data_IF_223519770884
#
_entry.id   IF_223519770884
#
_cell.length_a   1.000
_cell.length_b   1.000
_cell.length_c   1.000
_cell.angle_alpha   90.00
_cell.angle_beta   90.00
_cell.angle_gamma   90.00
#
_symmetry.space_group_name_H-M   'P 1'
#
loop_
_entity.id
_entity.type
_entity.pdbx_description
1 polymer ?
#
# COMPACT_ATOMS: atom_id res chain seq x y z
N UNK A 1 -12.67 7.57 -17.95
CA UNK A 1 -12.63 8.25 -16.73
C UNK A 1 -13.16 7.99 -15.15
N UNK A 2 -12.17 7.71 -14.20
CA UNK A 2 -12.96 7.40 -13.28
C UNK A 2 -13.43 8.48 -12.06
N UNK A 3 -14.74 8.37 -11.69
CA UNK A 3 -14.78 9.61 -10.99
C UNK A 3 -14.13 9.08 -9.46
N UNK A 4 -13.01 10.23 -8.73
CA UNK A 4 -13.30 10.27 -7.81
C UNK A 4 -13.59 9.61 -5.77
N UNK A 5 -14.64 10.01 -6.48
CA UNK A 5 -15.74 9.69 -4.95
C UNK A 5 -16.18 8.45 -5.23
N UNK A 6 -16.06 7.96 -5.88
CA UNK A 6 -16.36 6.29 -6.33
C UNK A 6 -14.66 5.44 -6.36
N UNK A 7 -14.36 5.92 -5.81
CA UNK A 7 -13.05 5.28 -5.73
C UNK A 7 -12.84 4.58 -4.02
N UNK A 8 -12.92 3.21 -4.12
CA UNK A 8 -12.33 2.98 -2.47
C UNK A 8 -11.45 2.78 -1.93
N UNK A 9 -10.38 2.39 -2.18
CA UNK A 9 -9.22 2.26 -2.18
C UNK A 9 -8.10 2.57 -3.52
N UNK A 10 -6.98 3.51 -3.43
CA UNK A 10 -5.84 3.67 -4.29
C UNK A 10 -4.76 3.06 -3.96
N UNK A 11 -3.85 2.50 -4.60
CA UNK A 11 -2.42 2.38 -4.09
C UNK A 11 -1.21 2.44 -5.76
N UNK A 12 -0.40 3.34 -5.66
CA UNK A 12 0.32 3.34 -6.12
C UNK A 12 1.79 2.81 -6.36
N UNK A 13 2.32 2.19 -6.77
CA UNK A 13 3.15 1.02 -6.94
C UNK A 13 4.40 1.46 -8.12
N UNK A 14 5.58 2.17 -7.75
CA UNK A 14 6.66 1.86 -8.79
C UNK A 14 7.79 0.91 -8.91
N UNK A 15 7.63 0.83 -9.96
CA UNK A 15 9.34 -0.07 -10.16
C UNK A 15 10.17 0.18 -10.37
N UNK A 16 10.54 1.75 -10.06
CA UNK A 16 11.79 2.54 -9.89
C UNK A 16 11.54 3.98 -9.50
N UNK A 17 12.75 4.40 -9.04
CA UNK A 17 12.18 5.34 -8.12
C UNK A 17 12.06 7.20 -9.17
N UNK A 18 12.14 6.48 -10.36
CA UNK A 18 12.56 7.78 -11.50
C UNK A 18 10.91 7.41 -12.30
N UNK A 19 9.43 6.22 -11.91
CA UNK A 19 8.52 6.51 -12.39
C UNK A 19 7.75 7.76 -11.54
N UNK A 20 6.72 8.01 -12.07
CA UNK A 20 5.83 9.25 -11.81
C UNK A 20 4.58 9.14 -11.47
N UNK A 21 3.82 9.36 -10.44
CA UNK A 21 2.80 9.26 -10.02
C UNK A 21 1.57 9.08 -11.12
N UNK A 22 0.42 8.78 -10.89
CA UNK A 22 -0.64 8.74 -11.54
C UNK A 22 -2.27 9.33 -10.87
N UNK A 23 -2.10 9.09 -9.99
CA UNK A 23 -3.15 9.09 -8.68
C UNK A 23 -3.18 10.26 -8.49
N UNK A 24 -4.07 10.98 -7.71
CA UNK A 24 -4.64 12.11 -7.60
C UNK A 24 -3.71 12.30 -6.03
N UNK A 25 -3.54 12.56 -5.30
CA UNK A 25 -3.25 13.09 -4.10
C UNK A 25 -3.97 12.55 -3.34
N UNK A 26 -5.15 13.05 -2.98
CA UNK A 26 -6.57 12.73 -2.03
C UNK A 26 -6.80 10.92 -2.79
N UNK A 27 -6.25 10.40 -3.24
CA UNK A 27 -6.67 9.32 -3.34
C UNK A 27 -4.98 8.62 -2.77
N UNK A 28 -4.12 8.84 -3.71
CA UNK A 28 -2.46 8.28 -2.82
C UNK A 28 -1.37 9.52 -2.96
N UNK A 29 -1.32 9.63 -1.73
CA UNK A 29 0.10 10.79 -1.48
C UNK A 29 1.42 10.42 -1.40
N UNK A 30 1.39 8.98 -1.74
CA UNK A 30 3.27 8.34 -2.18
C UNK A 30 2.95 7.59 -2.95
N UNK A 31 4.20 6.89 -2.55
CA UNK A 31 4.17 5.31 -3.50
C UNK A 31 4.56 4.48 -2.52
N UNK A 32 4.10 3.33 -3.05
CA UNK A 32 5.00 1.96 -2.47
C UNK A 32 6.01 1.84 -4.34
N UNK A 33 7.05 0.24 -3.44
CA UNK A 33 7.86 0.27 -4.31
C UNK A 33 8.44 -1.09 -4.78
N UNK A 34 8.58 -1.42 -5.74
CA UNK A 34 9.59 -2.74 -5.97
C UNK A 34 11.11 -2.50 -6.64
N UNK A 35 12.45 -3.74 -6.09
CA UNK A 35 13.58 -3.27 -6.83
C UNK A 35 13.38 -3.89 -8.78
N UNK A 36 12.23 -3.79 -8.87
CA UNK A 36 12.15 -3.96 -10.64
C UNK A 36 11.19 -4.82 -10.44
N UNK A 37 11.78 -5.48 -11.76
CA UNK A 37 10.77 -6.70 -12.22
C UNK A 37 11.59 -8.45 -12.31
N UNK A 38 10.88 -8.82 -11.82
CA UNK A 38 11.76 -10.75 -11.73
C UNK A 38 11.89 -10.77 -10.29
N UNK A 39 12.25 -9.88 -9.79
CA UNK A 39 12.75 -10.33 -8.30
C UNK A 39 11.49 -11.05 -7.61
N UNK A 40 10.51 -11.66 -8.05
CA UNK A 40 9.59 -12.61 -6.83
C UNK A 40 9.04 -11.26 -5.64
N UNK A 41 9.50 -9.73 -5.72
CA UNK A 41 8.64 -8.68 -4.49
C UNK A 41 7.18 -8.82 -5.01
N UNK A 42 6.97 -8.13 -3.53
CA UNK A 42 5.34 -7.72 -3.59
C UNK A 42 5.65 -6.53 -2.72
N UNK A 43 4.22 -5.86 -2.51
CA UNK A 43 4.28 -4.86 -1.27
C UNK A 43 3.17 -5.62 -0.45
N UNK A 44 3.16 -5.42 0.99
CA UNK A 44 2.06 -5.50 2.25
C UNK A 44 2.06 -4.46 2.95
N UNK A 45 0.40 -4.46 2.90
CA UNK A 45 0.04 -3.21 4.17
C UNK A 45 0.34 -3.50 5.31
N UNK A 46 1.36 -2.49 6.33
CA UNK A 46 1.28 -2.73 7.25
C UNK A 46 0.02 -2.84 8.17
N UNK A 47 0.42 -3.54 9.33
CA UNK A 47 -0.31 -3.57 10.74
C UNK A 47 -0.60 -2.31 11.13
N UNK A 48 -1.47 -1.74 11.66
CA UNK A 48 -2.09 -0.54 12.34
C UNK A 48 -2.04 -1.37 13.75
N UNK A 49 -0.99 -1.55 14.56
CA UNK A 49 -1.18 -2.25 15.90
C UNK A 49 -2.25 -0.78 16.88
N UNK A 50 -2.00 -0.10 16.84
CA UNK A 50 -3.06 0.70 17.58
C UNK A 50 -4.72 0.51 17.97
N UNK A 51 -4.76 0.36 16.32
CA UNK A 51 -6.30 0.31 15.88
C UNK A 51 -6.76 -1.40 16.14
N UNK A 52 -5.67 -2.32 15.31
CA UNK A 52 -5.80 -3.72 15.72
C UNK A 52 -5.85 -3.70 17.51
N UNK A 53 -5.19 -3.24 18.32
CA UNK A 53 -5.65 -3.50 19.82
C UNK A 53 -6.95 -2.66 20.21
N UNK A 54 -7.29 -1.61 19.61
CA UNK A 54 -8.65 -0.92 19.68
C UNK A 54 -9.92 -2.05 19.56
N UNK A 55 -9.69 -2.86 18.08
CA UNK A 55 -10.56 -3.76 17.48
C UNK A 55 -10.33 -5.29 18.17
N UNK A 56 -10.14 -5.35 19.77
CA UNK A 56 -10.15 -6.34 20.13
C UNK A 56 -8.90 -7.36 19.69
N UNK A 57 -8.22 -7.07 18.89
CA UNK A 57 -6.97 -7.93 18.12
C UNK A 57 -7.48 -8.86 17.22
N UNK A 58 -8.37 -8.17 16.56
CA UNK A 58 -8.75 -8.45 15.38
C UNK A 58 -7.71 -7.16 14.20
N UNK A 59 -6.77 -8.10 13.53
CA UNK A 59 -6.12 -7.51 12.52
C UNK A 59 -6.63 -6.04 11.99
N UNK A 60 -6.49 -4.76 11.82
CA UNK A 60 -6.89 -3.52 11.47
C UNK A 60 -5.31 -3.35 10.45
N UNK A 61 -5.10 -2.76 9.05
CA UNK A 61 -4.11 -2.21 8.11
C UNK A 61 -4.15 -1.07 8.04
N UNK A 62 -3.00 -0.27 8.07
CA UNK A 62 -2.96 1.10 7.94
C UNK A 62 -3.24 0.99 6.51
N UNK A 63 -4.04 2.57 7.01
CA UNK A 63 -4.61 3.38 5.61
C UNK A 63 -4.35 4.72 5.99
N UNK A 64 -3.27 5.70 5.28
CA UNK A 64 -3.72 7.15 5.68
C UNK A 64 -3.67 7.32 4.39
N UNK A 65 -3.94 6.65 2.98
CA UNK A 65 -3.48 7.53 2.08
C UNK A 65 -2.66 7.89 1.45
N UNK A 66 -1.43 6.92 1.08
CA UNK A 66 0.00 7.19 1.74
C UNK A 66 0.30 5.96 1.37
N UNK A 67 0.90 5.43 0.10
CA UNK A 67 1.34 3.74 0.14
C UNK A 67 2.61 4.17 0.45
N UNK A 68 3.80 5.18 0.82
CA UNK A 68 4.43 5.54 0.98
C UNK A 68 4.82 5.05 3.29
N UNK A 69 3.49 5.38 3.49
CA UNK A 69 3.56 5.21 4.76
C UNK A 69 3.07 3.73 4.82
N UNK A 70 1.84 3.41 4.13
CA UNK A 70 0.81 2.56 3.96
C UNK A 70 1.30 0.80 4.34
N UNK A 71 2.32 0.96 3.29
CA UNK A 71 2.78 -0.78 2.48
C UNK A 71 4.32 -0.72 3.02
N UNK A 72 4.92 -1.60 3.00
CA UNK A 72 6.18 -2.26 3.29
C UNK A 72 6.10 -3.15 1.69
N UNK A 73 7.61 -3.24 1.50
CA UNK A 73 8.10 -4.43 0.38
C UNK A 73 8.63 -5.69 1.35
N UNK A 74 8.10 -6.61 0.39
CA UNK A 74 8.53 -8.27 1.47
C UNK A 74 9.54 -9.03 -0.10
N UNK A 75 10.01 -9.28 0.31
CA UNK A 75 11.29 -10.28 -0.68
C UNK A 75 10.59 -10.95 -1.41
N UNK A 76 9.48 -11.91 -0.83
CA UNK A 76 8.07 -12.85 -1.10
C UNK A 76 7.14 -12.66 -1.21
N UNK A 77 6.23 -12.82 -1.98
CA UNK A 77 4.60 -12.80 -2.55
C UNK A 77 3.72 -13.23 -1.09
N UNK A 78 3.03 -13.50 -0.11
CA UNK A 78 2.52 -13.77 0.63
C UNK A 78 0.76 -13.86 0.59
N UNK A 79 0.37 -14.84 0.89
CA UNK A 79 -1.57 -14.51 0.69
C UNK A 79 -2.09 -14.36 1.91
N UNK A 80 -1.25 -14.79 3.35
CA UNK A 80 -1.64 -14.45 4.41
C UNK A 80 -0.26 -13.48 5.15
N UNK A 81 -0.62 -12.98 6.35
CA UNK A 81 0.33 -11.66 7.00
C UNK A 81 0.85 -12.54 7.69
N UNK A 82 1.67 -13.83 7.71
CA UNK A 82 2.35 -14.64 8.23
C UNK A 82 4.05 -14.41 7.50
#
# INVERSE_FOLDING_TARGET
MVDKNLILDGVECFRNTTDSKRFRPEVDNGFAITDGSGQGQSIHRKVDPIATAAAGGRIVYMDTNNSSVDFEKRAKASLTNN
#
